data_IF_216433700493
#
_entry.id   IF_216433700493
#
_cell.length_a   1.000
_cell.length_b   1.000
_cell.length_c   1.000
_cell.angle_alpha   90.00
_cell.angle_beta   90.00
_cell.angle_gamma   90.00
#
_symmetry.space_group_name_H-M   'P 1'
#
loop_
_entity.id
_entity.type
_entity.pdbx_description
1 polymer ?
#
# COMPACT_ATOMS: atom_id res chain seq x y z
N UNK A 1 -62.17 10.67 -62.28
CA UNK A 1 -61.16 9.54 -61.48
C UNK A 1 -59.68 9.25 -61.77
N UNK A 2 -58.76 10.05 -61.34
CA UNK A 2 -57.72 10.05 -62.00
C UNK A 2 -56.75 8.98 -60.41
N UNK A 3 -56.13 8.34 -60.74
CA UNK A 3 -55.04 7.49 -59.83
C UNK A 3 -54.13 8.12 -60.07
N UNK A 4 -53.44 8.68 -59.29
CA UNK A 4 -51.82 9.09 -58.80
C UNK A 4 -50.87 8.28 -58.30
N UNK A 5 -49.85 7.69 -58.81
CA UNK A 5 -49.10 6.48 -58.42
C UNK A 5 -48.51 7.29 -57.56
N UNK A 6 -48.37 6.66 -55.76
CA UNK A 6 -47.36 6.88 -55.02
C UNK A 6 -45.64 6.41 -54.86
N UNK A 7 -45.38 7.69 -55.05
CA UNK A 7 -43.62 7.11 -54.69
C UNK A 7 -43.40 6.66 -53.95
N UNK A 8 -42.41 5.58 -53.85
CA UNK A 8 -41.19 4.51 -52.70
C UNK A 8 -40.97 5.50 -52.44
N UNK A 9 -40.74 5.59 -50.75
CA UNK A 9 -40.47 6.41 -49.79
C UNK A 9 -38.56 5.63 -49.55
N UNK A 10 -37.26 6.04 -50.07
CA UNK A 10 -35.89 5.60 -49.85
C UNK A 10 -35.83 5.87 -48.68
N UNK A 11 -35.59 4.87 -47.79
CA UNK A 11 -35.21 5.33 -46.75
C UNK A 11 -33.75 5.30 -46.80
N UNK A 12 -32.38 6.21 -47.05
CA UNK A 12 -31.59 6.20 -46.85
C UNK A 12 -30.89 6.27 -44.91
N UNK A 13 -30.67 4.85 -44.39
CA UNK A 13 -29.78 4.82 -43.80
C UNK A 13 -28.81 4.84 -43.26
N UNK A 14 -27.97 6.22 -42.94
CA UNK A 14 -26.42 6.71 -42.72
C UNK A 14 -26.03 5.71 -41.50
N UNK A 15 -25.14 5.15 -42.10
CA UNK A 15 -24.38 4.03 -41.48
C UNK A 15 -23.19 5.09 -40.72
N UNK A 16 -22.82 6.22 -40.98
CA UNK A 16 -21.33 7.14 -40.37
C UNK A 16 -21.63 7.27 -39.35
N UNK A 17 -22.62 7.20 -38.10
CA UNK A 17 -22.50 7.91 -36.94
C UNK A 17 -21.57 6.86 -36.15
N UNK A 18 -22.21 5.62 -36.25
CA UNK A 18 -21.40 4.20 -35.64
C UNK A 18 -20.12 3.98 -35.94
N UNK A 19 -19.74 4.14 -37.04
CA UNK A 19 -17.98 4.00 -37.27
C UNK A 19 -17.33 4.83 -36.82
N UNK A 20 -17.40 6.45 -36.31
CA UNK A 20 -16.70 7.06 -35.58
C UNK A 20 -16.69 7.13 -34.17
N UNK A 21 -18.02 6.27 -33.51
CA UNK A 21 -17.76 6.03 -32.03
C UNK A 21 -17.05 4.86 -31.98
N UNK A 22 -17.08 4.05 -32.64
CA UNK A 22 -15.99 2.63 -32.71
C UNK A 22 -14.64 2.86 -32.65
N UNK A 23 -14.79 3.86 -33.24
CA UNK A 23 -13.28 4.15 -33.62
C UNK A 23 -12.53 4.89 -32.69
N UNK A 24 -13.25 6.15 -32.20
CA UNK A 24 -13.10 6.72 -31.15
C UNK A 24 -12.78 5.98 -29.73
N UNK A 25 -13.80 4.69 -29.47
CA UNK A 25 -13.51 3.85 -28.43
C UNK A 25 -11.87 3.06 -28.63
N UNK A 26 -11.57 2.38 -29.89
CA UNK A 26 -10.60 1.87 -30.00
C UNK A 26 -9.67 2.72 -29.52
N UNK A 27 -9.76 3.94 -29.75
CA UNK A 27 -8.43 4.98 -29.79
C UNK A 27 -8.33 5.24 -28.06
N UNK A 28 -9.19 5.43 -27.82
CA UNK A 28 -9.43 5.55 -25.87
C UNK A 28 -8.64 4.64 -25.28
N UNK A 29 -9.49 2.99 -25.82
CA UNK A 29 -8.65 2.32 -25.31
C UNK A 29 -7.00 2.01 -25.63
N UNK A 30 -6.63 1.92 -26.23
CA UNK A 30 -5.35 1.98 -27.05
C UNK A 30 -4.30 3.28 -26.14
N UNK A 31 -4.55 4.55 -25.79
CA UNK A 31 -4.34 5.30 -24.77
C UNK A 31 -4.03 4.97 -23.61
N UNK A 32 -5.57 4.66 -22.87
CA UNK A 32 -5.51 3.70 -21.97
C UNK A 32 -4.48 2.64 -21.77
N UNK A 33 -4.16 1.68 -22.43
CA UNK A 33 -3.52 0.64 -22.14
C UNK A 33 -1.53 1.18 -22.67
N UNK A 34 -1.60 2.27 -23.49
CA UNK A 34 -0.08 2.94 -23.55
C UNK A 34 0.05 3.73 -22.12
N UNK A 35 -0.82 4.29 -21.56
CA UNK A 35 -0.49 5.18 -20.51
C UNK A 35 -0.18 4.42 -19.38
N UNK A 36 -0.70 3.11 -18.96
CA UNK A 36 -0.75 2.13 -18.28
C UNK A 36 0.71 1.38 -18.47
N UNK A 37 1.03 0.97 -19.51
CA UNK A 37 2.11 0.25 -19.92
C UNK A 37 3.39 1.38 -19.93
N UNK A 38 3.23 2.39 -20.06
CA UNK A 38 4.41 3.21 -19.71
C UNK A 38 4.38 3.92 -18.37
N UNK A 39 3.66 3.43 -17.30
CA UNK A 39 3.76 3.79 -16.00
C UNK A 39 4.97 2.39 -15.07
N UNK A 40 4.71 1.43 -16.29
CA UNK A 40 6.07 0.07 -15.51
C UNK A 40 7.41 0.10 -16.28
N UNK A 41 7.37 1.55 -17.04
CA UNK A 41 8.89 1.20 -17.65
C UNK A 41 9.54 2.16 -17.26
N UNK A 42 9.61 2.73 -15.55
CA UNK A 42 10.61 3.18 -14.86
C UNK A 42 11.59 2.82 -14.44
N UNK A 43 12.31 1.42 -14.58
CA UNK A 43 13.44 1.03 -14.05
C UNK A 43 14.66 0.38 -15.48
N UNK A 44 15.33 2.19 -15.31
CA UNK A 44 16.36 1.97 -16.49
C UNK A 44 17.32 0.94 -15.12
N UNK A 45 17.74 -0.12 -15.94
CA UNK A 45 18.85 -0.72 -15.31
C UNK A 45 20.58 -0.03 -15.93
N UNK A 46 20.68 1.43 -15.64
CA UNK A 46 22.22 1.41 -15.42
C UNK A 46 22.79 0.49 -14.92
N UNK A 47 23.69 -0.19 -16.22
CA UNK A 47 24.67 -0.80 -15.60
C UNK A 47 25.85 -0.44 -14.84
N UNK A 48 25.91 -0.81 -13.67
CA UNK A 48 26.43 -0.18 -12.73
C UNK A 48 26.50 -0.67 -11.56
N UNK A 49 27.44 -1.99 -10.88
CA UNK A 49 27.22 -2.43 -9.95
C UNK A 49 28.23 -1.22 -8.94
N UNK A 50 27.49 -0.09 -8.12
CA UNK A 50 27.46 0.32 -6.94
C UNK A 50 27.06 -0.55 -6.01
N UNK A 51 27.81 -1.43 -5.33
CA UNK A 51 26.76 -1.79 -4.08
C UNK A 51 26.34 -0.58 -3.48
N UNK A 52 25.15 -0.50 -3.37
CA UNK A 52 24.33 0.49 -2.60
C UNK A 52 24.27 -0.39 -1.62
N UNK A 53 25.49 -0.12 -0.33
CA UNK A 53 25.56 -0.06 0.67
C UNK A 53 24.26 0.75 1.35
N UNK A 54 23.42 -0.24 1.35
CA UNK A 54 22.11 0.40 1.96
C UNK A 54 22.27 0.08 3.60
N UNK A 55 22.76 1.07 4.12
CA UNK A 55 23.05 1.01 5.60
C UNK A 55 22.09 0.40 6.43
N UNK A 56 22.10 -0.92 6.43
CA UNK A 56 21.04 -1.33 7.19
C UNK A 56 20.43 -0.67 8.74
N UNK A 57 19.20 -0.45 8.75
CA UNK A 57 19.59 0.56 10.30
C UNK A 57 19.38 -0.56 10.62
N UNK A 58 20.00 -0.70 12.03
CA UNK A 58 19.79 -2.01 12.79
C UNK A 58 18.86 -2.11 13.80
N UNK A 59 18.30 -2.99 14.41
CA UNK A 59 17.10 -2.97 15.30
C UNK A 59 17.38 -2.61 16.55
N UNK A 60 16.94 -1.78 16.89
CA UNK A 60 16.57 -1.86 18.36
C UNK A 60 16.88 -3.10 19.47
N UNK A 61 18.24 -3.62 20.06
CA UNK A 61 17.83 -4.69 20.91
C UNK A 61 16.81 -5.00 21.93
N UNK A 62 16.36 -3.32 22.82
CA UNK A 62 15.20 -3.54 23.34
C UNK A 62 14.95 -1.89 23.37
N UNK A 63 13.36 -1.22 23.24
CA UNK A 63 13.06 -0.84 22.41
C UNK A 63 11.38 -0.81 23.49
N UNK A 64 11.08 0.28 23.94
CA UNK A 64 9.65 0.75 24.77
C UNK A 64 8.85 1.71 24.00
N UNK A 65 9.39 1.68 22.45
CA UNK A 65 8.58 2.64 21.43
C UNK A 65 7.06 2.32 21.12
N UNK A 66 7.55 0.90 21.08
CA UNK A 66 5.84 -0.11 20.81
C UNK A 66 5.48 -1.31 22.11
N UNK A 67 5.61 -0.53 23.10
CA UNK A 67 5.11 -1.43 24.48
C UNK A 67 3.32 -1.47 24.47
N UNK A 68 3.21 0.10 23.88
CA UNK A 68 1.74 0.46 23.72
C UNK A 68 0.91 -0.69 23.06
N UNK A 69 1.52 -0.96 21.66
CA UNK A 69 0.69 -2.14 21.13
C UNK A 69 1.02 -3.61 21.59
N UNK A 70 1.89 -3.51 22.03
CA UNK A 70 2.76 -5.02 22.11
C UNK A 70 2.69 -5.84 23.23
N UNK A 71 1.75 -4.81 24.81
CA UNK A 71 1.62 -5.35 25.92
C UNK A 71 -0.10 -5.82 25.31
N UNK A 72 -0.60 -5.87 24.62
CA UNK A 72 -2.04 -6.12 24.52
C UNK A 72 -2.22 -7.83 24.09
N UNK A 73 -2.86 -8.38 25.54
CA UNK A 73 -2.91 -10.22 25.08
C UNK A 73 -4.20 -10.32 24.07
N UNK A 74 -4.39 -10.24 23.12
CA UNK A 74 -5.12 -10.33 21.83
C UNK A 74 -4.23 -10.74 20.41
N UNK A 75 -2.37 -10.42 21.00
CA UNK A 75 -1.96 -10.63 19.55
C UNK A 75 -1.21 -12.29 19.74
N UNK A 76 -1.99 -12.43 18.96
CA UNK A 76 -0.69 -14.54 18.75
C UNK A 76 0.39 -13.97 19.26
N UNK A 77 1.03 -15.24 19.45
CA UNK A 77 2.79 -15.21 20.29
C UNK A 77 3.32 -14.85 18.42
N UNK A 78 3.10 -15.78 17.35
CA UNK A 78 3.49 -15.84 15.91
C UNK A 78 3.87 -14.38 15.17
N UNK A 79 2.91 -13.10 15.54
CA UNK A 79 2.88 -11.84 15.65
C UNK A 79 3.53 -10.87 15.59
N UNK A 80 3.93 -10.86 17.43
CA UNK A 80 4.89 -10.93 18.47
C UNK A 80 6.53 -10.49 17.80
N UNK A 81 6.43 -11.00 16.93
CA UNK A 81 8.09 -10.40 15.83
C UNK A 81 7.94 -9.27 14.92
N UNK A 82 6.63 -9.11 15.11
CA UNK A 82 6.58 -7.75 14.43
C UNK A 82 6.61 -6.32 14.87
N UNK A 83 6.69 -6.46 16.56
CA UNK A 83 7.11 -5.43 16.99
C UNK A 83 8.69 -4.92 16.86
N UNK A 84 8.91 -4.70 16.43
CA UNK A 84 10.61 -4.18 15.70
C UNK A 84 10.38 -2.69 15.59
N UNK A 85 11.88 -2.00 15.81
CA UNK A 85 11.77 -0.73 15.59
C UNK A 85 13.31 -0.44 15.14
N UNK A 86 14.34 0.35 14.60
CA UNK A 86 15.18 1.33 14.17
C UNK A 86 15.83 1.45 15.41
N UNK A 87 17.35 1.58 16.12
CA UNK A 87 17.83 2.26 16.63
C UNK A 87 17.79 3.65 16.65
N UNK A 88 17.37 4.32 17.87
CA UNK A 88 16.91 5.55 18.10
C UNK A 88 15.44 6.10 17.56
N UNK A 89 14.63 5.07 17.66
CA UNK A 89 13.14 5.14 17.45
C UNK A 89 12.37 5.69 18.65
N UNK A 90 11.69 6.37 18.94
CA UNK A 90 11.16 6.88 20.30
C UNK A 90 9.52 6.96 20.25
N UNK A 91 8.73 6.91 20.81
CA UNK A 91 7.41 6.76 20.77
C UNK A 91 7.19 8.68 21.20
N UNK A 92 6.28 9.26 19.94
CA UNK A 92 5.82 10.97 19.94
C UNK A 92 4.66 10.94 21.09
N UNK A 93 3.99 9.62 21.32
CA UNK A 93 2.38 9.90 22.05
C UNK A 93 2.36 8.82 22.55
N UNK A 94 1.27 8.70 23.37
CA UNK A 94 0.37 7.28 23.45
C UNK A 94 0.17 6.83 22.53
N UNK A 95 -0.26 5.26 22.33
CA UNK A 95 -0.96 4.89 20.92
C UNK A 95 -2.03 5.17 21.41
N UNK A 96 -2.72 4.23 20.26
CA UNK A 96 -4.38 3.96 20.22
C UNK A 96 -4.99 2.95 20.06
N UNK A 97 -6.06 2.42 20.48
CA UNK A 97 -6.23 1.17 20.18
C UNK A 97 -7.76 1.67 19.67
N UNK A 98 -8.22 1.91 18.84
CA UNK A 98 -9.41 2.29 18.25
C UNK A 98 -10.37 1.32 18.55
N UNK A 99 -11.84 1.34 18.74
CA UNK A 99 -12.58 0.13 19.29
C UNK A 99 -13.55 0.49 17.97
N UNK A 100 -12.17 -0.59 16.95
CA UNK A 100 -13.19 -1.32 15.79
C UNK A 100 -14.81 -2.17 15.81
N UNK A 101 -14.86 -2.50 17.01
CA UNK A 101 -16.35 -3.35 17.24
C UNK A 101 -15.73 -4.29 17.77
N UNK A 102 -16.40 -5.45 18.27
CA UNK A 102 -16.64 -6.60 18.61
C UNK A 102 -15.60 -7.52 18.02
N UNK A 103 -14.47 -7.82 18.22
CA UNK A 103 -13.65 -8.63 17.97
C UNK A 103 -12.38 -8.44 16.69
N UNK A 104 -12.17 -7.19 16.42
CA UNK A 104 -11.37 -6.73 15.68
C UNK A 104 -9.94 -6.06 16.80
N UNK A 105 -8.87 -6.40 16.39
CA UNK A 105 -7.52 -6.00 17.13
C UNK A 105 -7.37 -4.34 15.97
N UNK A 106 -6.91 -3.88 16.56
CA UNK A 106 -6.71 -2.18 16.20
C UNK A 106 -5.51 -1.09 16.87
N UNK A 107 -4.29 -1.34 16.49
CA UNK A 107 -3.97 -0.61 17.22
C UNK A 107 -2.71 0.12 16.77
N UNK A 108 -2.61 1.38 16.82
CA UNK A 108 -1.49 2.12 16.52
C UNK A 108 -0.60 3.02 17.20
N UNK A 109 0.46 2.97 16.93
CA UNK A 109 1.58 4.01 17.47
C UNK A 109 2.60 5.04 16.77
N UNK A 110 2.50 6.56 17.22
CA UNK A 110 2.97 7.52 16.83
C UNK A 110 4.60 7.18 17.22
N UNK A 111 5.37 7.61 15.95
CA UNK A 111 6.66 7.08 16.17
C UNK A 111 7.78 8.48 15.74
N UNK A 112 9.08 8.52 16.31
CA UNK A 112 9.29 9.24 15.34
C UNK A 112 11.23 8.34 15.12
N UNK A 113 11.79 8.72 14.42
CA UNK A 113 13.31 7.87 13.83
C UNK A 113 14.20 9.01 13.01
N UNK A 114 15.72 8.76 13.75
CA UNK A 114 16.66 9.60 13.36
C UNK A 114 16.92 8.77 11.57
N UNK A 115 15.91 8.92 11.10
CA UNK A 115 16.52 8.41 9.45
C UNK A 115 15.59 8.93 8.38
N UNK A 116 15.54 8.45 6.98
CA UNK A 116 14.87 8.87 6.01
C UNK A 116 13.83 7.74 5.55
N UNK A 117 12.71 8.63 4.68
CA UNK A 117 11.66 7.09 4.99
C UNK A 117 11.88 6.49 3.89
N UNK A 118 12.92 6.72 2.83
CA UNK A 118 13.16 5.51 2.44
C UNK A 118 13.85 4.21 2.73
N UNK A 119 14.74 4.78 4.02
CA UNK A 119 15.70 4.13 4.61
C UNK A 119 14.87 2.95 6.14
N UNK A 120 14.05 3.59 5.98
CA UNK A 120 12.42 2.86 7.09
C UNK A 120 11.58 2.27 6.34
N UNK A 121 11.06 2.32 5.24
CA UNK A 121 10.33 1.44 4.49
C UNK A 121 11.02 -0.07 4.10
N UNK A 122 12.51 0.33 3.02
CA UNK A 122 13.29 -0.89 3.07
C UNK A 122 14.00 -1.74 4.62
N UNK A 123 13.88 -0.98 5.46
CA UNK A 123 14.30 -1.85 6.49
C UNK A 123 13.16 -2.76 7.20
N UNK A 124 11.83 -1.98 7.18
CA UNK A 124 10.88 -3.08 7.16
C UNK A 124 10.45 -3.80 6.33
N UNK A 125 10.64 -3.64 4.73
CA UNK A 125 10.89 -5.02 4.27
C UNK A 125 11.40 -5.99 4.51
N UNK A 126 12.80 -5.62 4.60
CA UNK A 126 13.99 -7.01 4.77
C UNK A 126 13.79 -7.34 5.77
N UNK A 127 13.18 -6.57 6.99
CA UNK A 127 12.98 -7.31 7.96
C UNK A 127 12.31 -7.95 8.73
N UNK A 128 10.76 -7.65 8.04
CA UNK A 128 9.37 -8.25 8.35
C UNK A 128 9.38 -9.90 7.27
N UNK A 129 10.05 -9.60 6.05
CA UNK A 129 9.75 -10.57 4.68
C UNK A 129 10.98 -11.72 5.57
N UNK A 130 12.09 -11.49 6.25
CA UNK A 130 12.81 -12.29 7.20
C UNK A 130 12.58 -12.86 8.29
N UNK A 131 10.78 -12.73 8.63
CA UNK A 131 10.47 -13.04 9.94
C UNK A 131 8.63 -13.76 9.36
N UNK A 132 8.90 -13.48 7.30
CA UNK A 132 7.91 -14.88 7.21
C UNK A 132 6.69 -13.45 6.97
N UNK A 133 6.70 -12.38 7.24
CA UNK A 133 5.20 -11.10 6.69
C UNK A 133 5.64 -11.07 4.92
N UNK A 134 4.56 -10.79 4.08
CA UNK A 134 4.61 -10.97 3.00
C UNK A 134 4.43 -9.36 2.83
N UNK A 135 4.86 -8.78 2.09
CA UNK A 135 4.08 -7.48 1.19
C UNK A 135 2.87 -7.76 1.05
N UNK A 136 1.89 -6.60 1.29
CA UNK A 136 0.43 -6.46 1.02
C UNK A 136 -0.20 -5.36 -0.22
N UNK A 137 0.70 -4.35 0.12
CA UNK A 137 0.52 -3.51 -0.43
C UNK A 137 1.52 -2.06 -0.68
N UNK A 138 2.14 -1.82 -1.36
CA UNK A 138 2.85 -0.50 -1.62
C UNK A 138 2.15 0.55 -2.16
N UNK A 139 2.20 2.12 -1.24
CA UNK A 139 1.77 2.99 -1.65
C UNK A 139 1.29 4.56 -0.97
N UNK A 140 0.50 4.95 -0.80
CA UNK A 140 0.29 6.13 -0.06
C UNK A 140 -1.27 6.30 0.71
N UNK A 141 -0.91 6.42 1.96
CA UNK A 141 -2.26 6.88 3.05
C UNK A 141 -2.21 8.21 3.21
N UNK A 142 -3.32 8.89 2.22
CA UNK A 142 -3.64 10.24 2.68
C UNK A 142 -2.57 11.31 1.43
N UNK A 143 -1.71 10.50 0.60
CA UNK A 143 -0.28 11.05 0.62
C UNK A 143 0.93 10.80 1.40
N UNK A 144 0.45 10.15 2.15
CA UNK A 144 1.99 9.42 2.68
C UNK A 144 2.37 8.43 2.72
N UNK A 145 3.68 8.20 2.11
CA UNK A 145 4.01 6.83 1.84
C UNK A 145 4.13 5.66 2.73
N UNK A 146 3.51 4.96 2.44
CA UNK A 146 2.94 3.44 2.91
C UNK A 146 3.65 2.27 3.01
N UNK A 147 3.80 1.54 3.48
CA UNK A 147 3.96 -0.15 3.20
C UNK A 147 3.09 -0.91 4.23
N UNK A 148 2.11 -1.66 3.73
CA UNK A 148 1.70 -2.85 4.49
C UNK A 148 2.61 -4.21 4.32
N UNK A 149 2.47 -4.91 5.45
CA UNK A 149 2.44 -6.69 5.13
C UNK A 149 1.25 -7.03 5.92
N UNK A 150 1.45 -8.43 5.56
CA UNK A 150 0.38 -9.38 6.45
C UNK A 150 0.85 -10.66 6.73
N UNK A 151 0.31 -11.31 7.47
CA UNK A 151 0.91 -13.07 8.10
C UNK A 151 -0.24 -13.74 8.53
N UNK A 152 -0.23 -14.56 8.54
CA UNK A 152 -1.17 -15.43 9.37
C UNK A 152 -0.81 -15.74 10.44
N UNK A 153 -2.02 -15.44 11.58
CA UNK A 153 -1.83 -15.36 12.98
C UNK A 153 -2.34 -17.22 13.34
N UNK A 154 -1.59 -17.72 14.47
CA UNK A 154 -2.07 -18.79 14.87
C UNK A 154 -3.83 -18.91 15.12
N UNK A 155 -4.39 -17.43 15.65
CA UNK A 155 -5.74 -17.61 15.34
C UNK A 155 -6.95 -17.85 14.54
N UNK A 156 -6.00 -18.11 13.31
CA UNK A 156 -7.15 -18.29 12.41
C UNK A 156 -7.01 -16.92 11.51
N UNK A 157 -6.84 -16.18 12.24
CA UNK A 157 -6.97 -14.33 10.90
C UNK A 157 -5.85 -14.06 10.45
N UNK A 158 -5.78 -13.31 9.03
CA UNK A 158 -4.68 -12.60 9.13
C UNK A 158 -4.22 -11.46 9.16
N UNK A 159 -2.96 -11.30 10.09
CA UNK A 159 -2.44 -9.94 10.46
C UNK A 159 -1.89 -9.04 9.60
N UNK A 160 -2.11 -7.63 9.65
CA UNK A 160 -1.48 -6.45 8.72
C UNK A 160 -0.51 -5.80 9.83
N UNK A 161 0.67 -5.75 9.33
CA UNK A 161 1.19 -4.19 9.88
C UNK A 161 1.35 -3.40 8.81
N UNK A 162 0.99 -1.78 9.43
CA UNK A 162 1.32 -0.98 7.98
C UNK A 162 2.20 0.49 8.97
N UNK A 163 3.30 0.58 7.91
CA UNK A 163 4.18 1.61 8.33
C UNK A 163 3.90 2.60 7.20
N UNK A 164 3.48 3.71 7.83
CA UNK A 164 3.34 5.01 6.91
C UNK A 164 4.31 6.11 7.35
N UNK A 165 5.29 6.86 7.22
CA UNK A 165 5.69 7.95 6.86
C UNK A 165 4.72 9.41 6.89
N UNK A 166 4.54 9.88 7.89
CA UNK A 166 3.59 11.18 8.34
C UNK A 166 4.33 12.17 8.22
N UNK A 167 5.19 12.49 8.27
CA UNK A 167 6.41 13.75 7.88
C UNK A 167 8.29 13.40 7.76
N UNK A 168 8.75 13.83 7.01
CA UNK A 168 10.01 13.81 7.14
C UNK A 168 10.64 15.49 7.10
N UNK A 169 11.35 15.33 7.68
CA UNK A 169 12.42 16.96 7.90
C UNK A 169 14.22 16.13 8.26
N UNK A 170 14.88 16.32 7.43
CA UNK A 170 16.20 17.01 8.16
C UNK A 170 16.76 15.38 9.17
N UNK A 171 16.66 14.23 8.62
CA UNK A 171 17.45 12.84 8.63
C UNK A 171 16.56 12.57 10.09
N UNK A 172 15.38 13.40 10.05
CA UNK A 172 14.43 12.78 11.53
C UNK A 172 13.09 12.69 10.30
N UNK A 173 12.42 11.52 10.92
CA UNK A 173 11.12 11.19 10.47
C UNK A 173 10.06 10.79 11.54
N UNK A 174 9.31 11.75 10.99
CA UNK A 174 7.43 11.34 12.36
C UNK A 174 6.92 10.04 11.27
N UNK A 175 6.38 9.10 11.54
CA UNK A 175 5.84 7.68 11.27
C UNK A 175 5.10 7.27 12.52
N UNK A 176 4.10 6.51 11.80
CA UNK A 176 2.88 5.41 12.47
C UNK A 176 3.14 3.87 12.47
N UNK A 177 3.48 3.24 12.90
CA UNK A 177 2.99 1.64 13.33
C UNK A 177 1.48 1.52 13.51
N UNK A 178 0.71 0.25 12.59
CA UNK A 178 -0.16 0.18 13.13
C UNK A 178 -0.29 -1.38 12.79
N UNK A 179 -0.74 -1.77 13.55
CA UNK A 179 -1.44 -3.46 13.79
C UNK A 179 -2.49 -3.64 13.74
N UNK A 180 -2.92 -4.56 12.92
CA UNK A 180 -4.71 -4.71 12.81
C UNK A 180 -4.85 -6.21 12.54
N UNK A 181 -5.65 -6.84 13.46
CA UNK A 181 -6.48 -8.11 12.49
C UNK A 181 -7.13 -7.80 11.57
N UNK A 182 -6.76 -8.48 10.73
CA UNK A 182 -7.98 -8.32 9.26
C UNK A 182 -9.03 -9.23 9.56
N UNK A 183 -10.43 -8.98 8.90
CA UNK A 183 -11.45 -9.51 9.01
C UNK A 183 -11.62 -11.22 8.49
N UNK A 184 -10.34 -11.32 7.49
CA UNK A 184 -10.15 -12.00 6.32
C UNK A 184 -9.84 -13.34 7.14
N UNK A 185 -10.65 -14.60 7.12
CA UNK A 185 -10.17 -15.68 7.85
C UNK A 185 -9.04 -16.62 7.33
N UNK A 186 -8.07 -17.30 7.32
CA UNK A 186 -6.93 -18.13 6.85
C UNK A 186 -7.52 -19.26 6.18
#
# INVERSE_FOLDING_TARGET
MSDEPKAPLTTTTSIWPAAGVLILAVVMLLVFILINFASDQGVTKVGGTIPVVVGGLNIAKSSSALDYCKDQSEIPVNINDAFIVPVGTASTSGGNIPNAGAGDFDCYQPLTSPTNSGSLLAFFSSELEARGWNVFSHGASNGAPQTLFQKAGDDGFYWVVGVTVTKSAHNLIDWTFRIYQNSETI
#
